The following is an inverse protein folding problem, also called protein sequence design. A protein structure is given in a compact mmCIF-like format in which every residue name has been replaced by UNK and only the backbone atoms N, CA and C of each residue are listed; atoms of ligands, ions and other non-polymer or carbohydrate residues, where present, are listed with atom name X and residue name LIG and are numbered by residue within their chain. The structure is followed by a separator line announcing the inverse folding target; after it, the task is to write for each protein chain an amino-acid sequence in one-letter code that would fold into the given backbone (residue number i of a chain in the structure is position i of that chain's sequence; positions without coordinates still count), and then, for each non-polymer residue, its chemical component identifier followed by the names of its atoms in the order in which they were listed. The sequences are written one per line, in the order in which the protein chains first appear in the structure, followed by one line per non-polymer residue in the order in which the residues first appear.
data_IF_510224992307
#
_entry.id   IF_510224992307
#
_cell.length_a   1.000
_cell.length_b   1.000
_cell.length_c   1.000
_cell.angle_alpha   90.00
_cell.angle_beta   90.00
_cell.angle_gamma   90.00
#
_symmetry.space_group_name_H-M   'P 1'
#
loop_
_entity.id
_entity.type
_entity.pdbx_description
1 polymer ?
#
# COMPACT_ATOMS: atom_id res chain seq x y z
N UNK A 1 6.95 -23.71 -37.29
CA UNK A 1 5.97 -22.77 -36.44
C UNK A 1 6.32 -23.89 -34.91
N UNK A 2 7.02 -23.32 -34.12
CA UNK A 2 6.89 -23.58 -32.59
C UNK A 2 6.04 -23.23 -31.93
N UNK A 3 4.44 -23.82 -31.58
CA UNK A 3 3.80 -23.36 -30.85
C UNK A 3 4.57 -23.51 -29.35
N UNK A 4 4.79 -22.50 -29.26
CA UNK A 4 5.22 -22.05 -27.63
C UNK A 4 4.09 -22.22 -26.84
N UNK A 5 3.79 -23.17 -25.82
CA UNK A 5 2.91 -23.60 -25.09
C UNK A 5 2.76 -22.71 -24.37
N UNK A 6 2.17 -21.06 -24.44
CA UNK A 6 1.71 -20.13 -23.73
C UNK A 6 1.32 -20.16 -22.05
N UNK A 7 0.51 -21.75 -21.84
CA UNK A 7 -0.15 -22.45 -20.82
C UNK A 7 1.29 -22.73 -19.97
N UNK A 8 2.24 -22.47 -20.94
CA UNK A 8 3.64 -23.45 -19.59
C UNK A 8 4.22 -22.54 -19.14
N UNK A 9 4.04 -21.42 -19.91
CA UNK A 9 5.21 -20.00 -19.67
C UNK A 9 4.66 -19.19 -18.65
N UNK A 10 3.02 -19.20 -18.43
CA UNK A 10 2.25 -18.52 -17.64
C UNK A 10 2.16 -18.94 -16.55
N UNK A 11 2.24 -20.36 -16.28
CA UNK A 11 2.48 -21.17 -15.06
C UNK A 11 3.67 -21.35 -14.22
N UNK A 12 4.88 -21.05 -15.11
CA UNK A 12 6.00 -20.94 -14.78
C UNK A 12 6.14 -19.63 -13.84
N UNK A 13 5.87 -18.72 -14.85
CA UNK A 13 6.04 -17.05 -13.81
C UNK A 13 5.39 -17.02 -12.88
N UNK A 14 4.08 -17.23 -13.45
CA UNK A 14 2.92 -17.78 -11.44
C UNK A 14 3.72 -17.74 -10.21
N UNK A 15 4.28 -19.11 -10.37
CA UNK A 15 4.93 -19.62 -9.62
C UNK A 15 6.57 -19.48 -9.23
N UNK A 16 7.06 -18.24 -9.67
CA UNK A 16 8.10 -17.64 -9.58
C UNK A 16 7.77 -16.40 -8.46
N UNK A 17 6.56 -16.36 -9.26
CA UNK A 17 5.96 -14.86 -8.30
C UNK A 17 5.55 -15.33 -7.24
N UNK A 18 4.68 -16.24 -6.95
CA UNK A 18 4.61 -16.75 -5.67
C UNK A 18 5.25 -17.19 -4.76
N UNK A 19 6.56 -17.82 -5.27
CA UNK A 19 7.65 -18.04 -4.39
C UNK A 19 8.39 -16.88 -3.81
N UNK A 20 8.47 -15.50 -4.87
CA UNK A 20 9.13 -13.87 -4.16
C UNK A 20 8.20 -13.48 -3.01
N UNK A 21 6.86 -13.52 -3.31
CA UNK A 21 5.83 -13.17 -2.34
C UNK A 21 6.06 -13.91 -1.22
N UNK A 22 6.36 -15.02 -1.07
CA UNK A 22 6.38 -15.97 0.12
C UNK A 22 7.43 -15.39 0.94
N UNK A 23 8.86 -15.46 0.12
CA UNK A 23 9.99 -14.80 0.87
C UNK A 23 9.82 -13.31 1.52
N UNK A 24 9.22 -12.58 0.44
CA UNK A 24 8.79 -11.28 0.98
C UNK A 24 8.36 -11.27 2.61
N UNK A 25 7.18 -12.39 2.59
CA UNK A 25 6.42 -12.55 4.18
C UNK A 25 7.47 -13.11 4.95
N UNK A 26 7.68 -14.35 4.26
CA UNK A 26 8.45 -15.61 5.68
C UNK A 26 10.36 -14.81 5.90
N UNK A 27 10.42 -14.07 4.95
CA UNK A 27 11.92 -13.20 5.60
C UNK A 27 11.83 -12.49 6.13
N UNK A 28 10.54 -10.96 5.77
CA UNK A 28 11.10 -10.09 5.91
C UNK A 28 10.14 -8.66 6.73
N UNK A 29 8.95 -10.08 6.66
CA UNK A 29 7.69 -9.44 7.05
C UNK A 29 7.68 -9.53 9.45
N UNK A 30 7.54 -8.75 9.77
CA UNK A 30 7.38 -8.96 11.02
C UNK A 30 6.01 -9.12 12.29
N UNK A 31 5.44 -10.18 12.28
CA UNK A 31 4.14 -10.37 12.94
C UNK A 31 4.04 -9.83 14.22
N UNK A 32 4.78 -9.43 14.58
CA UNK A 32 4.32 -8.29 15.68
C UNK A 32 4.07 -6.67 15.79
N UNK A 33 4.75 -5.81 14.65
CA UNK A 33 4.88 -4.73 14.11
C UNK A 33 3.62 -4.48 12.76
N UNK A 34 3.44 -6.05 12.60
CA UNK A 34 2.72 -5.73 10.89
C UNK A 34 3.37 -5.20 10.38
N UNK A 35 4.79 -4.75 10.23
CA UNK A 35 5.50 -4.16 9.16
C UNK A 35 6.19 -4.77 8.54
N UNK A 36 7.35 -4.93 7.59
CA UNK A 36 8.32 -5.52 7.04
C UNK A 36 9.64 -5.07 7.46
N UNK A 37 10.81 -5.66 7.43
CA UNK A 37 12.18 -5.32 8.02
C UNK A 37 13.12 -4.56 7.31
N UNK A 38 13.86 -3.84 7.79
CA UNK A 38 14.68 -2.79 6.99
C UNK A 38 14.38 -2.05 6.36
N UNK A 39 12.57 -1.66 6.41
CA UNK A 39 12.22 -0.19 6.00
C UNK A 39 11.79 0.51 7.17
N UNK A 40 11.38 1.56 6.16
CA UNK A 40 10.24 2.56 6.86
C UNK A 40 9.23 2.66 6.74
N UNK A 41 8.34 2.82 7.70
CA UNK A 41 7.01 2.65 7.74
C UNK A 41 6.12 3.18 6.66
N UNK A 42 6.15 3.81 5.81
CA UNK A 42 5.53 4.43 4.79
C UNK A 42 6.04 3.51 3.55
N UNK A 43 7.33 2.87 3.77
CA UNK A 43 7.78 1.82 2.22
C UNK A 43 6.71 0.04 2.84
N UNK A 44 6.41 0.19 3.94
CA UNK A 44 5.43 -1.01 4.06
C UNK A 44 3.81 -0.69 3.57
N UNK A 45 3.38 0.40 3.40
CA UNK A 45 2.52 0.79 2.84
C UNK A 45 2.56 0.21 1.12
N UNK A 46 3.46 0.67 1.03
CA UNK A 46 3.54 0.49 -1.35
C UNK A 46 4.01 -1.43 -1.15
N UNK A 47 4.37 -1.84 -0.06
CA UNK A 47 4.99 -3.29 0.46
C UNK A 47 3.37 -3.98 -0.06
N UNK A 48 2.57 -3.45 1.29
CA UNK A 48 1.55 -4.09 1.50
C UNK A 48 0.23 -4.76 0.01
N UNK A 49 0.56 -2.86 -0.72
CA UNK A 49 0.14 -2.39 -2.06
C UNK A 49 0.22 -3.49 -2.81
N UNK A 50 1.72 -4.01 -2.94
CA UNK A 50 2.19 -4.58 -3.54
C UNK A 50 1.94 -6.11 -3.79
N UNK A 51 1.92 -6.71 -2.28
CA UNK A 51 1.82 -7.90 -2.01
C UNK A 51 0.18 -8.17 -2.21
N UNK A 52 -1.11 -7.01 -2.32
CA UNK A 52 -2.40 -7.04 -2.63
C UNK A 52 -2.40 -7.08 -4.21
N UNK A 53 -2.05 -6.58 -4.75
CA UNK A 53 -1.69 -6.41 -6.35
C UNK A 53 -1.20 -7.63 -6.75
N UNK A 54 -0.45 -8.42 -6.26
CA UNK A 54 -0.34 -10.42 -6.63
C UNK A 54 -1.11 -11.15 -6.37
N UNK A 55 -1.93 -10.61 -4.75
CA UNK A 55 -2.68 -11.41 -4.13
C UNK A 55 -4.34 -11.24 -4.74
N UNK A 56 -4.36 -10.36 -5.98
CA UNK A 56 -5.72 -10.55 -6.56
C UNK A 56 -5.64 -11.03 -7.66
N UNK A 57 -5.23 -11.70 -8.32
CA UNK A 57 -4.74 -12.76 -9.02
C UNK A 57 -4.62 -14.13 -9.29
N UNK A 58 -4.22 -14.67 -7.59
CA UNK A 58 -4.49 -16.10 -7.33
C UNK A 58 -4.86 -16.00 -5.80
N UNK A 59 -5.64 -17.18 -4.97
CA UNK A 59 -6.10 -17.44 -4.19
C UNK A 59 -4.35 -17.96 -2.72
N UNK A 60 -4.09 -17.53 -2.36
CA UNK A 60 -3.31 -17.62 -1.47
C UNK A 60 -3.05 -17.77 0.35
N UNK A 61 -2.65 -18.79 0.87
CA UNK A 61 -2.20 -18.25 2.28
C UNK A 61 -2.38 -17.21 3.21
N UNK A 62 -1.11 -15.94 2.18
CA UNK A 62 -0.66 -14.82 2.31
C UNK A 62 -1.64 -13.79 2.68
N UNK A 63 -2.67 -14.07 2.35
CA UNK A 63 -3.73 -12.93 2.56
C UNK A 63 -3.92 -12.65 4.26
N UNK A 64 -3.41 -13.66 5.08
CA UNK A 64 -3.58 -13.52 6.55
C UNK A 64 -2.39 -12.05 7.26
N UNK A 65 -1.46 -11.43 6.56
CA UNK A 65 -1.02 -10.41 5.97
C UNK A 65 -1.91 -9.16 6.63
N UNK A 66 -2.63 -8.92 5.53
CA UNK A 66 -4.12 -7.84 5.51
C UNK A 66 -4.52 -7.88 6.89
N UNK A 67 -4.75 -8.70 7.21
CA UNK A 67 -5.52 -8.62 8.58
C UNK A 67 -4.82 -8.08 9.81
N UNK A 68 -3.50 -9.20 9.78
CA UNK A 68 -2.43 -8.70 10.94
C UNK A 68 -1.97 -7.48 10.71
N UNK A 69 -1.37 -6.73 9.37
CA UNK A 69 -0.95 -5.59 9.56
C UNK A 69 -1.91 -4.48 9.46
N UNK A 70 -3.50 -4.72 9.85
CA UNK A 70 -4.49 -4.00 10.52
C UNK A 70 -4.79 -3.79 11.85
N UNK A 71 -4.27 -4.60 12.03
CA UNK A 71 -4.57 -5.01 13.75
C UNK A 71 -3.24 -4.49 14.28
N UNK A 72 -2.52 -4.39 13.88
CA UNK A 72 -1.09 -4.02 14.46
C UNK A 72 -0.38 -2.65 14.57
N UNK A 73 -0.66 -2.08 12.63
CA UNK A 73 -0.67 -0.98 12.42
C UNK A 73 -1.92 0.37 12.83
N UNK A 74 -1.68 1.37 13.29
CA UNK A 74 -2.87 2.69 13.77
C UNK A 74 -2.89 3.63 12.13
N UNK A 75 -3.69 4.11 13.13
CA UNK A 75 -4.04 4.96 11.51
C UNK A 75 -2.79 6.47 10.98
N UNK A 76 -1.76 6.46 11.82
CA UNK A 76 -0.95 7.50 11.37
C UNK A 76 0.20 6.80 11.58
N UNK A 77 0.14 5.25 10.64
CA UNK A 77 1.94 4.83 10.41
C UNK A 77 2.26 5.01 9.03
N UNK A 78 3.65 5.47 9.31
CA UNK A 78 3.98 5.77 7.97
C UNK A 78 5.19 6.71 8.71
N UNK A 79 4.72 8.07 9.69
CA UNK A 79 6.02 8.86 9.59
C UNK A 79 4.45 10.62 9.65
N UNK A 80 5.13 11.37 9.74
CA UNK A 80 4.39 12.95 10.72
C UNK A 80 4.46 13.64 8.69
N UNK A 81 4.57 13.28 7.54
CA UNK A 81 4.30 13.88 6.36
C UNK A 81 2.68 12.77 5.35
N UNK A 82 2.94 13.76 4.99
CA UNK A 82 1.10 13.53 4.50
C UNK A 82 1.15 12.28 2.75
N UNK A 83 2.30 12.16 2.40
CA UNK A 83 2.54 11.51 1.67
C UNK A 83 2.84 9.28 2.39
N UNK A 84 3.27 9.58 3.17
CA UNK A 84 3.34 8.45 4.45
C UNK A 84 2.15 7.95 4.49
N UNK A 85 0.95 8.81 4.82
CA UNK A 85 -0.44 8.51 5.16
C UNK A 85 -0.86 7.85 3.67
N UNK A 86 -0.34 8.47 2.52
CA UNK A 86 -1.28 8.13 1.03
C UNK A 86 -0.52 6.93 1.12
N UNK A 87 0.57 6.22 0.76
CA UNK A 87 1.03 4.85 0.57
C UNK A 87 0.11 4.28 1.50
N UNK A 88 -0.04 4.26 2.50
CA UNK A 88 -0.95 3.63 3.24
C UNK A 88 -2.37 3.23 2.79
N UNK A 89 -3.01 4.39 2.21
CA UNK A 89 -3.94 4.60 1.54
C UNK A 89 -4.30 4.13 0.41
N UNK A 90 -3.53 3.77 -0.49
CA UNK A 90 -3.44 2.63 -1.51
C UNK A 90 -3.55 1.71 -1.45
N UNK A 91 -2.52 1.10 -0.59
CA UNK A 91 -2.39 0.11 -0.02
C UNK A 91 -3.83 -0.75 0.81
N UNK A 92 -4.57 0.05 1.91
CA UNK A 92 -5.87 0.04 1.82
C UNK A 92 -6.77 -0.30 0.95
N UNK A 93 -6.95 0.42 0.04
CA UNK A 93 -7.93 0.42 -0.86
C UNK A 93 -7.29 -0.58 -2.02
N UNK A 94 -6.76 -0.99 -1.99
CA UNK A 94 -5.70 -2.46 -2.79
C UNK A 94 -6.43 -3.86 -1.70
N UNK A 95 -6.13 -3.58 -0.55
CA UNK A 95 -6.72 -4.90 0.21
C UNK A 95 -7.55 -4.87 0.23
N UNK A 96 -8.50 -3.68 0.68
CA UNK A 96 -10.14 -3.92 0.10
C UNK A 96 -10.36 -4.85 -1.12
N UNK A 97 -9.54 -4.25 -2.30
CA UNK A 97 -10.68 -4.93 -3.46
C UNK A 97 -10.16 -5.88 -3.68
N UNK A 98 -9.29 -6.78 -2.74
CA UNK A 98 -8.99 -8.18 -2.68
C UNK A 98 -9.79 -8.96 -1.72
N UNK A 99 -10.11 -8.54 -0.38
CA UNK A 99 -10.67 -9.23 0.92
C UNK A 99 -12.19 -8.82 0.86
N UNK A 100 -12.28 -7.63 0.30
CA UNK A 100 -13.66 -7.00 0.60
C UNK A 100 -14.06 -6.78 2.01
N UNK A 101 -13.07 -7.02 2.74
CA UNK A 101 -13.65 -6.44 4.14
C UNK A 101 -13.30 -4.60 4.22
N UNK A 102 -14.92 -4.55 4.58
CA UNK A 102 -14.59 -2.80 4.48
C UNK A 102 -14.59 -1.78 5.49
N UNK A 103 -13.33 -2.54 6.90
CA UNK A 103 -12.83 -1.76 7.73
C UNK A 103 -11.86 -1.55 7.25
N UNK A 104 -11.10 -1.81 5.63
CA UNK A 104 -10.02 -1.33 4.83
C UNK A 104 -10.31 0.01 4.13
N UNK A 105 -11.99 -0.25 3.60
CA UNK A 105 -12.01 1.00 2.70
C UNK A 105 -12.23 1.67 3.83
N UNK A 106 -12.53 1.64 5.31
CA UNK A 106 -13.01 2.87 6.32
C UNK A 106 -11.99 3.80 6.48
N UNK A 107 -10.35 2.69 7.00
CA UNK A 107 -9.18 3.82 6.85
C UNK A 107 -8.50 3.60 6.15
N UNK A 108 -9.00 3.99 4.91
CA UNK A 108 -8.51 4.27 3.56
C UNK A 108 -9.35 5.94 3.38
N UNK A 109 -10.52 5.91 3.32
CA UNK A 109 -11.36 7.30 3.58
C UNK A 109 -11.01 7.93 4.58
N UNK A 110 -10.77 7.43 5.92
CA UNK A 110 -10.51 8.24 7.21
C UNK A 110 -9.22 9.52 7.01
N UNK A 111 -8.28 8.05 6.30
CA UNK A 111 -7.09 8.57 5.89
C UNK A 111 -7.11 10.06 4.28
N UNK A 112 -7.64 9.77 3.62
CA UNK A 112 -8.13 10.72 2.25
C UNK A 112 -8.69 11.86 2.85
N UNK A 113 -10.15 11.76 3.78
CA UNK A 113 -10.38 12.91 4.57
C UNK A 113 -9.70 13.27 5.45
N UNK A 114 -8.72 13.34 5.94
CA UNK A 114 -7.50 13.99 6.83
C UNK A 114 -6.51 14.68 5.50
N UNK A 115 -5.95 14.05 4.46
CA UNK A 115 -5.38 14.92 3.55
C UNK A 115 -6.17 15.81 2.81
N UNK A 116 -7.46 15.60 2.73
CA UNK A 116 -8.39 16.84 2.37
C UNK A 116 -8.44 18.01 3.50
N UNK A 117 -8.68 17.86 4.80
CA UNK A 117 -9.02 18.90 4.96
C UNK A 117 -7.54 19.47 5.83
N UNK A 118 -6.86 18.35 5.55
CA UNK A 118 -5.53 19.10 6.33
C UNK A 118 -4.22 19.37 5.67
N UNK A 119 -4.00 19.46 3.97
CA UNK A 119 -2.84 19.21 3.47
C UNK A 119 -3.29 20.12 2.01
N UNK A 120 -4.31 20.37 1.85
CA UNK A 120 -4.88 20.69 0.51
C UNK A 120 -4.92 22.44 0.74
N UNK A 121 -4.37 22.80 0.36
CA UNK A 121 -3.49 24.28 0.69
C UNK A 121 -3.86 25.35 -0.83
N UNK A 122 -4.61 26.56 -1.16
CA UNK A 122 -4.73 27.42 -1.71
C UNK A 122 -3.99 28.87 -1.88
N UNK A 123 -3.47 28.92 -0.67
CA UNK A 123 -2.76 29.82 0.05
C UNK A 123 -1.63 30.22 -1.04
N UNK A 124 -0.79 29.30 -1.44
CA UNK A 124 -0.14 28.85 -2.45
C UNK A 124 -0.10 28.28 -3.92
N UNK A 125 0.36 28.56 -4.54
CA UNK A 125 0.31 27.84 -5.69
C UNK A 125 -0.71 27.33 -6.51
N UNK A 126 -1.94 28.05 -5.91
CA UNK A 126 -3.11 28.13 -6.38
C UNK A 126 -4.00 26.72 -6.15
N UNK A 127 -3.36 25.98 -5.25
CA UNK A 127 -3.70 24.98 -4.97
C UNK A 127 -2.60 23.45 -4.70
N UNK A 128 -3.61 22.21 -4.61
CA UNK A 128 -2.13 20.72 -4.05
C UNK A 128 -2.23 20.73 -2.84
N UNK A 129 -1.21 19.87 -2.84
CA UNK A 129 -1.13 18.89 -1.44
C UNK A 129 0.08 19.41 -0.50
N UNK A 130 -0.11 19.61 0.34
CA UNK A 130 1.27 20.00 0.75
C UNK A 130 2.00 19.01 1.57
N UNK A 131 3.50 18.63 1.41
CA UNK A 131 4.06 17.25 1.92
C UNK A 131 3.86 17.31 3.05
N UNK A 132 3.65 17.88 4.29
CA UNK A 132 4.15 17.83 5.73
C UNK A 132 3.19 19.42 6.29
N UNK A 133 2.51 18.66 7.77
CA UNK A 133 1.94 20.27 8.29
C UNK A 133 2.52 21.17 9.19
N UNK A 134 4.00 21.49 8.93
CA UNK A 134 4.50 22.19 9.52
C UNK A 134 5.48 22.90 7.85
N UNK A 135 6.03 22.51 6.72
CA UNK A 135 6.36 22.68 5.77
C UNK A 135 5.23 22.94 4.39
N UNK A 136 5.56 24.34 3.98
CA UNK A 136 4.34 24.65 2.48
C UNK A 136 5.43 23.70 1.58
N UNK A 137 6.38 23.20 1.61
CA UNK A 137 7.18 22.40 0.35
C UNK A 137 5.58 21.45 -0.40
N UNK A 138 5.35 21.75 -1.39
CA UNK A 138 4.44 21.03 -2.40
C UNK A 138 5.24 20.35 -3.47
N UNK A 139 5.36 18.95 -3.44
CA UNK A 139 6.26 17.99 -4.24
C UNK A 139 5.19 16.92 -4.91
N UNK A 140 5.53 16.27 -6.00
CA UNK A 140 5.20 15.62 -7.11
C UNK A 140 4.37 14.18 -5.94
N UNK A 141 4.63 13.98 -5.66
CA UNK A 141 4.73 12.40 -4.93
C UNK A 141 3.57 12.54 -3.64
N UNK A 142 3.64 13.94 -3.29
CA UNK A 142 2.19 14.07 -2.64
C UNK A 142 1.37 14.18 -3.16
N UNK A 143 0.81 15.36 -4.46
CA UNK A 143 -0.15 15.23 -5.11
C UNK A 143 -0.29 14.03 -6.31
N UNK A 144 0.45 13.15 -6.40
CA UNK A 144 0.06 12.45 -7.75
C UNK A 144 0.09 11.06 -6.68
N UNK A 145 -0.35 10.56 -5.52
CA UNK A 145 -0.47 9.94 -4.57
C UNK A 145 -1.99 10.04 -4.31
N UNK A 146 -1.98 11.15 -4.07
CA UNK A 146 -3.75 11.86 -3.87
C UNK A 146 -4.73 11.80 -4.89
N UNK A 147 -4.32 11.82 -6.27
CA UNK A 147 -5.05 11.63 -7.58
C UNK A 147 -5.10 10.43 -8.21
N UNK A 148 -4.13 9.01 -7.19
CA UNK A 148 -4.38 7.80 -8.08
C UNK A 148 -5.41 6.95 -7.10
#
# INVERSE_FOLDING_TARGET
MMIINENNSINETLNWAEVTATRLVVCYYNETSGIWLNELAWQSGNTLESLANFLSHLDSPLKYVFNNTFIKTGMFIGGDCFDDYQWWLLGWLQVYSVDQNRNYLHRAADIYDIIVDKAWNTTQCAGGIQWCPTNGYKNAITNELFLS
#
